data_IF_290751388905
#
_entry.id   IF_290751388905
#
_cell.length_a   1.000
_cell.length_b   1.000
_cell.length_c   1.000
_cell.angle_alpha   90.00
_cell.angle_beta   90.00
_cell.angle_gamma   90.00
#
_symmetry.space_group_name_H-M   'P 1'
#
loop_
_entity.id
_entity.type
_entity.pdbx_description
1 polymer ?
#
# COMPACT_ATOMS: atom_id res chain seq x y z
N UNK A 1 -45.71 -11.39 -21.70
CA UNK A 1 -44.69 -12.52 -21.25
C UNK A 1 -43.88 -11.36 -20.05
N UNK A 2 -44.45 -12.07 -18.71
CA UNK A 2 -44.40 -10.90 -17.60
C UNK A 2 -43.02 -11.59 -16.69
N UNK A 3 -42.15 -10.74 -17.33
CA UNK A 3 -40.63 -10.96 -16.26
C UNK A 3 -40.97 -10.37 -15.07
N UNK A 4 -40.75 -11.75 -14.55
CA UNK A 4 -40.71 -12.08 -13.14
C UNK A 4 -39.68 -11.83 -12.75
N UNK A 5 -39.57 -10.37 -11.91
CA UNK A 5 -38.71 -9.81 -11.19
C UNK A 5 -38.55 -10.66 -9.86
N UNK A 6 -37.40 -11.65 -9.77
CA UNK A 6 -37.02 -12.55 -9.10
C UNK A 6 -36.30 -11.50 -8.10
N UNK A 7 -36.66 -11.10 -6.96
CA UNK A 7 -36.08 -10.35 -5.44
C UNK A 7 -34.66 -10.62 -5.26
N UNK A 8 -33.82 -10.07 -6.37
CA UNK A 8 -32.65 -10.06 -6.33
C UNK A 8 -31.55 -9.44 -5.27
N UNK A 9 -31.21 -9.47 -4.02
CA UNK A 9 -30.59 -9.05 -3.22
C UNK A 9 -29.72 -7.52 -4.21
N UNK A 10 -29.64 -6.39 -3.66
CA UNK A 10 -29.04 -5.43 -4.10
C UNK A 10 -27.77 -5.84 -5.54
N UNK A 11 -27.85 -5.06 -6.38
CA UNK A 11 -26.67 -5.55 -8.13
C UNK A 11 -25.53 -5.25 -7.55
N UNK A 12 -25.12 -6.02 -7.18
CA UNK A 12 -23.65 -5.67 -7.00
C UNK A 12 -22.90 -6.46 -8.41
N UNK A 13 -22.11 -5.26 -8.44
CA UNK A 13 -21.38 -5.34 -9.96
C UNK A 13 -20.08 -5.62 -9.67
N UNK A 14 -19.68 -6.66 -9.64
CA UNK A 14 -18.01 -7.46 -9.16
C UNK A 14 -16.86 -6.24 -9.92
N UNK A 15 -15.84 -5.98 -9.29
CA UNK A 15 -14.56 -4.82 -10.19
C UNK A 15 -13.87 -6.04 -10.62
N UNK A 16 -13.71 -5.63 -11.77
CA UNK A 16 -12.85 -6.30 -13.19
C UNK A 16 -11.32 -5.31 -13.42
N UNK A 17 -10.15 -5.94 -13.05
CA UNK A 17 -8.88 -4.94 -13.18
C UNK A 17 -8.02 -5.77 -13.48
N UNK A 18 -7.19 -4.94 -14.66
CA UNK A 18 -6.05 -5.22 -15.29
C UNK A 18 -5.08 -4.70 -15.00
N UNK A 19 -3.85 -5.28 -14.53
CA UNK A 19 -2.38 -5.17 -14.47
C UNK A 19 -1.90 -5.27 -15.61
N UNK A 20 -1.55 -3.89 -15.61
CA UNK A 20 -0.39 -4.36 -17.00
C UNK A 20 0.80 -3.62 -16.99
N UNK A 21 1.97 -4.59 -17.26
CA UNK A 21 3.27 -4.33 -16.43
C UNK A 21 4.58 -4.50 -17.99
N UNK A 22 5.21 -3.74 -17.91
CA UNK A 22 6.10 -3.65 -18.94
C UNK A 22 7.24 -4.14 -18.66
N UNK A 23 8.06 -5.29 -18.18
CA UNK A 23 9.33 -5.51 -17.16
C UNK A 23 10.22 -6.19 -18.73
N UNK A 24 11.44 -5.79 -18.15
CA UNK A 24 12.52 -5.72 -19.52
C UNK A 24 12.96 -7.19 -19.66
N UNK A 25 12.85 -8.26 -18.72
CA UNK A 25 13.25 -9.22 -19.22
C UNK A 25 12.23 -10.86 -20.38
N UNK A 26 11.32 -9.46 -20.68
CA UNK A 26 9.83 -10.12 -21.38
C UNK A 26 10.54 -10.45 -22.17
N UNK A 27 11.38 -10.15 -23.05
CA UNK A 27 11.94 -10.01 -24.79
C UNK A 27 12.56 -11.40 -25.31
N UNK A 28 13.28 -12.11 -24.41
CA UNK A 28 13.75 -13.92 -24.44
C UNK A 28 13.13 -14.83 -23.88
N UNK A 29 12.83 -15.34 -24.56
CA UNK A 29 11.88 -16.70 -24.21
C UNK A 29 12.97 -17.73 -23.20
N UNK A 30 13.37 -17.11 -22.33
CA UNK A 30 14.36 -17.69 -21.78
C UNK A 30 14.76 -16.80 -20.25
N UNK A 31 13.39 -17.08 -19.61
CA UNK A 31 13.22 -16.58 -18.01
C UNK A 31 13.34 -15.05 -17.63
N UNK A 32 12.05 -14.41 -17.81
CA UNK A 32 12.26 -12.95 -17.34
C UNK A 32 12.59 -12.69 -15.91
N UNK A 33 13.36 -12.25 -15.92
CA UNK A 33 14.44 -11.98 -14.41
C UNK A 33 13.77 -10.17 -14.25
N UNK A 34 13.37 -10.28 -13.13
CA UNK A 34 12.67 -8.95 -12.08
C UNK A 34 13.88 -8.20 -11.71
N UNK A 35 14.32 -7.25 -11.62
CA UNK A 35 15.27 -6.62 -10.85
C UNK A 35 13.99 -6.33 -9.73
N UNK A 36 14.58 -5.73 -8.41
CA UNK A 36 14.15 -5.57 -7.31
C UNK A 36 13.56 -4.27 -7.99
N UNK A 37 13.57 -3.69 -7.86
CA UNK A 37 12.99 -2.41 -8.49
C UNK A 37 11.44 -2.72 -9.18
N UNK A 38 11.40 -3.40 -10.17
CA UNK A 38 10.31 -3.96 -10.69
C UNK A 38 9.80 -4.82 -10.02
N UNK A 39 9.97 -5.23 -9.42
CA UNK A 39 9.13 -6.29 -7.78
C UNK A 39 8.34 -5.23 -7.24
N UNK A 40 8.76 -4.54 -6.80
CA UNK A 40 8.36 -3.49 -6.02
C UNK A 40 7.10 -2.07 -7.03
N UNK A 41 7.17 -2.08 -7.78
CA UNK A 41 6.70 -1.67 -8.89
C UNK A 41 5.28 -2.95 -8.89
N UNK A 42 5.25 -3.95 -8.86
CA UNK A 42 4.30 -4.61 -9.63
C UNK A 42 3.99 -5.11 -7.43
N UNK A 43 4.26 -4.28 -6.85
CA UNK A 43 3.55 -4.76 -5.43
C UNK A 43 2.41 -3.58 -5.67
N UNK A 44 3.01 -2.27 -6.41
CA UNK A 44 2.82 -0.93 -5.94
C UNK A 44 1.50 -1.02 -6.69
N UNK A 45 1.48 -1.32 -8.10
CA UNK A 45 0.33 -1.50 -8.43
C UNK A 45 -0.82 -2.97 -8.19
N UNK A 46 -0.31 -3.76 -7.70
CA UNK A 46 -0.77 -4.70 -6.81
C UNK A 46 -1.81 -4.07 -6.05
N UNK A 47 -1.30 -3.23 -4.98
CA UNK A 47 -1.76 -2.25 -3.99
C UNK A 47 -3.69 -1.37 -4.74
N UNK A 48 -2.91 -1.00 -5.89
CA UNK A 48 -4.03 -0.36 -6.17
C UNK A 48 -5.26 -1.32 -6.63
N UNK A 49 -4.43 -2.46 -7.54
CA UNK A 49 -5.67 -3.51 -7.68
C UNK A 49 -7.11 -3.75 -6.92
N UNK A 50 -5.94 -4.00 -5.89
CA UNK A 50 -6.44 -4.57 -4.32
C UNK A 50 -7.87 -3.45 -3.92
N UNK A 51 -7.22 -2.35 -3.82
CA UNK A 51 -7.74 -1.30 -3.22
C UNK A 51 -9.17 -1.27 -4.37
N UNK A 52 -9.34 -1.55 -5.77
CA UNK A 52 -10.24 -1.58 -6.64
C UNK A 52 -11.64 -2.71 -6.18
N UNK A 53 -10.88 -3.77 -5.97
CA UNK A 53 -10.79 -4.78 -5.70
C UNK A 53 -11.82 -5.35 -4.62
N UNK A 54 -11.35 -4.69 -3.21
CA UNK A 54 -11.85 -4.51 -1.74
C UNK A 54 -12.28 -3.45 -1.67
N UNK A 55 -12.93 -2.56 -2.25
CA UNK A 55 -13.79 -1.48 -2.78
C UNK A 55 -15.37 -1.66 -2.55
N UNK A 56 -16.32 -1.58 -1.78
CA UNK A 56 -17.61 -2.11 -1.77
C UNK A 56 -18.43 -0.64 -1.43
N UNK A 57 -18.90 0.11 -2.44
CA UNK A 57 -19.70 1.47 -2.21
C UNK A 57 -20.63 1.05 -2.98
N UNK A 58 -21.73 2.07 -2.44
CA UNK A 58 -23.34 2.04 -3.02
C UNK A 58 -23.17 2.90 -4.71
N UNK A 59 -21.93 3.54 -4.61
CA UNK A 59 -22.68 4.50 -5.82
C UNK A 59 -20.60 4.29 -6.01
N UNK A 60 -20.76 3.81 -7.63
CA UNK A 60 -19.54 3.87 -8.81
C UNK A 60 -18.67 5.15 -8.96
N UNK A 61 -19.11 6.20 -8.48
CA UNK A 61 -18.17 7.52 -8.21
C UNK A 61 -17.34 7.34 -7.37
N UNK A 62 -17.79 6.55 -6.28
CA UNK A 62 -16.90 6.42 -5.00
C UNK A 62 -15.69 5.04 -5.27
N UNK A 63 -15.95 4.33 -6.47
CA UNK A 63 -15.31 2.57 -6.13
C UNK A 63 -13.98 2.88 -6.20
N UNK A 64 -13.52 2.09 -5.56
CA UNK A 64 -12.05 1.61 -5.88
C UNK A 64 -11.18 3.06 -5.81
N UNK A 65 -10.13 3.07 -6.51
CA UNK A 65 -9.36 4.56 -6.60
C UNK A 65 -9.69 5.77 -6.90
N UNK A 66 -10.86 5.85 -6.29
CA UNK A 66 -11.51 7.64 -6.58
C UNK A 66 -11.78 7.81 -5.56
N UNK A 67 -10.69 8.15 -4.87
CA UNK A 67 -10.82 8.63 -3.33
C UNK A 67 -9.55 10.30 -4.16
N UNK A 68 -9.72 10.65 -3.09
CA UNK A 68 -8.83 12.12 -2.85
C UNK A 68 -7.60 11.49 -3.48
N UNK A 69 -6.89 12.65 -4.10
CA UNK A 69 -5.91 11.81 -5.10
C UNK A 69 -4.40 12.10 -4.17
N UNK A 70 -3.93 12.55 -2.84
CA UNK A 70 -3.25 12.44 -2.35
C UNK A 70 -2.80 11.24 -1.04
N UNK A 71 -4.72 10.64 -1.16
CA UNK A 71 -5.12 9.30 -0.28
C UNK A 71 -4.52 8.00 -1.39
N UNK A 72 -5.11 8.41 -2.56
CA UNK A 72 -4.74 6.98 -3.70
C UNK A 72 -3.90 6.45 -3.62
N UNK A 73 -2.50 7.32 -3.65
CA UNK A 73 -1.52 6.44 -3.55
C UNK A 73 -0.93 5.51 -2.25
N UNK A 74 -1.69 5.96 -0.98
CA UNK A 74 -1.41 5.48 0.34
C UNK A 74 -1.39 3.86 0.36
N UNK A 75 -2.48 2.80 -1.03
CA UNK A 75 -2.18 1.17 -0.83
C UNK A 75 -1.66 1.22 -1.42
N UNK A 76 -0.92 1.55 -2.63
CA UNK A 76 0.06 1.33 -3.12
C UNK A 76 1.37 1.00 -2.82
N UNK A 77 1.85 2.30 -1.81
CA UNK A 77 2.84 2.53 -1.47
C UNK A 77 3.24 1.52 -0.14
N UNK A 78 2.49 1.19 0.50
CA UNK A 78 1.88 0.67 1.85
C UNK A 78 2.35 -1.04 1.03
N UNK A 79 1.83 -1.38 -0.10
CA UNK A 79 1.95 -2.49 -0.78
C UNK A 79 3.48 -3.12 -1.31
N UNK A 80 4.40 -1.86 -1.29
CA UNK A 80 5.52 -1.96 -1.58
C UNK A 80 6.32 -2.57 -0.46
N UNK A 81 6.11 -2.71 1.00
CA UNK A 81 6.43 -3.28 2.23
C UNK A 81 6.88 -4.43 1.88
N UNK A 82 6.00 -5.09 1.62
CA UNK A 82 5.58 -6.12 0.91
C UNK A 82 6.31 -6.76 0.30
N UNK A 83 7.22 -6.24 -1.16
CA UNK A 83 7.99 -6.48 -1.68
C UNK A 83 9.54 -6.41 -0.78
N UNK A 84 9.72 -5.91 0.12
CA UNK A 84 10.37 -6.20 1.33
C UNK A 84 10.96 -7.35 2.35
N UNK A 85 9.65 -7.90 2.88
CA UNK A 85 9.78 -8.43 3.96
C UNK A 85 10.10 -9.87 3.09
N UNK A 86 10.75 -10.72 3.52
CA UNK A 86 11.73 -11.79 3.35
C UNK A 86 10.71 -12.82 3.53
N UNK A 87 10.04 -13.08 4.27
CA UNK A 87 8.69 -13.93 4.18
C UNK A 87 7.83 -13.78 3.25
N UNK A 88 7.75 -12.83 2.88
CA UNK A 88 7.09 -12.70 1.36
C UNK A 88 7.94 -13.34 0.17
N UNK A 89 9.35 -12.48 0.21
CA UNK A 89 10.23 -12.47 -0.89
C UNK A 89 10.60 -14.35 -1.03
N UNK A 90 10.67 -15.06 0.38
CA UNK A 90 10.94 -16.24 0.05
C UNK A 90 9.61 -17.28 -0.70
N UNK A 91 8.57 -17.06 -1.11
CA UNK A 91 7.25 -17.40 -1.66
C UNK A 91 7.82 -18.08 -2.96
N UNK A 92 8.46 -16.61 -3.50
CA UNK A 92 8.32 -16.60 -5.03
C UNK A 92 9.88 -16.34 -5.43
N UNK A 93 11.07 -15.64 -4.61
CA UNK A 93 11.78 -15.06 -5.15
C UNK A 93 13.17 -16.58 -4.92
N UNK A 94 13.71 -17.41 -6.07
CA UNK A 94 14.01 -18.06 -6.31
C UNK A 94 15.37 -18.35 -7.03
N UNK A 95 16.43 -18.78 -6.88
CA UNK A 95 17.49 -19.32 -8.23
C UNK A 95 17.05 -19.44 -9.55
N UNK A 96 17.32 -18.67 -10.21
CA UNK A 96 16.83 -19.47 -11.83
C UNK A 96 17.00 -20.59 -11.92
N UNK A 97 18.04 -21.07 -12.00
CA UNK A 97 18.73 -22.34 -12.50
C UNK A 97 18.86 -23.42 -10.87
N UNK A 98 19.13 -23.15 -9.90
CA UNK A 98 19.00 -23.91 -8.21
C UNK A 98 18.06 -23.96 -7.96
N UNK A 99 17.06 -23.08 -7.51
CA UNK A 99 15.94 -23.12 -7.05
C UNK A 99 15.77 -22.87 -5.69
N UNK A 100 16.96 -22.09 -5.80
CA UNK A 100 17.31 -21.73 -3.93
C UNK A 100 16.11 -20.94 -3.76
N UNK A 101 16.17 -20.61 -2.30
CA UNK A 101 15.64 -19.42 -1.96
C UNK A 101 16.28 -18.59 -1.63
N UNK A 102 15.67 -17.23 -2.22
CA UNK A 102 16.62 -16.13 -1.88
C UNK A 102 17.46 -16.09 -0.22
N UNK A 103 18.03 -15.93 -0.04
CA UNK A 103 19.04 -15.85 1.36
C UNK A 103 18.50 -14.42 2.41
N UNK A 104 18.05 -14.80 3.58
CA UNK A 104 17.62 -13.95 3.95
C UNK A 104 18.75 -12.64 4.67
N UNK A 105 19.74 -12.79 4.82
CA UNK A 105 20.93 -12.26 4.99
C UNK A 105 20.76 -10.92 3.61
N UNK A 106 20.58 -11.60 2.69
CA UNK A 106 21.10 -11.05 1.25
C UNK A 106 19.59 -9.86 1.49
N UNK A 107 18.37 -10.09 1.74
CA UNK A 107 17.25 -8.93 1.93
C UNK A 107 17.71 -8.39 3.01
N UNK A 108 18.39 -8.46 3.68
CA UNK A 108 18.62 -7.92 5.18
C UNK A 108 19.69 -6.81 4.70
N UNK A 109 20.43 -6.82 3.66
CA UNK A 109 21.85 -5.91 3.35
C UNK A 109 20.49 -5.08 2.38
N UNK A 110 19.78 -5.73 1.40
CA UNK A 110 19.50 -4.97 0.36
C UNK A 110 18.21 -3.46 1.61
N UNK A 111 17.50 -4.37 2.51
CA UNK A 111 16.74 -3.14 2.95
C UNK A 111 17.37 -2.18 4.28
N UNK A 112 18.98 -2.57 4.60
CA UNK A 112 20.02 -1.71 5.18
C UNK A 112 20.12 -0.65 4.32
N UNK A 113 20.11 -0.62 2.35
CA UNK A 113 20.22 0.41 2.04
C UNK A 113 19.34 1.04 1.35
N UNK A 114 17.96 0.56 1.63
CA UNK A 114 16.68 1.46 1.54
C UNK A 114 16.32 2.23 2.59
N UNK A 115 17.21 1.97 4.26
CA UNK A 115 16.42 2.86 4.78
C UNK A 115 17.07 3.64 5.28
N UNK A 116 18.00 4.36 4.19
CA UNK A 116 18.89 6.04 4.07
C UNK A 116 18.08 7.28 3.79
N UNK A 117 16.50 6.71 3.38
CA UNK A 117 15.57 7.49 2.82
C UNK A 117 13.93 7.02 2.97
N UNK A 118 13.40 6.07 4.10
CA UNK A 118 12.49 5.40 4.10
C UNK A 118 11.96 5.72 5.18
N UNK A 119 11.53 7.54 5.78
CA UNK A 119 10.46 7.46 6.56
C UNK A 119 8.95 7.64 6.14
N UNK A 120 8.36 6.73 6.39
CA UNK A 120 7.27 6.73 5.85
C UNK A 120 6.49 5.90 7.25
N UNK A 121 6.31 6.60 8.47
CA UNK A 121 5.39 6.29 9.30
C UNK A 121 3.97 5.34 9.16
N UNK A 122 3.12 5.98 8.02
CA UNK A 122 1.74 5.30 7.53
C UNK A 122 2.07 3.89 8.06
N UNK A 123 3.05 3.66 7.30
CA UNK A 123 3.47 1.95 6.68
C UNK A 123 3.27 1.50 8.21
N UNK A 124 4.36 1.88 8.94
CA UNK A 124 4.98 1.13 10.48
C UNK A 124 3.53 1.22 11.02
N UNK A 125 2.55 2.32 11.22
CA UNK A 125 1.70 2.11 12.16
C UNK A 125 0.73 1.27 11.35
N UNK A 126 0.21 1.60 10.06
CA UNK A 126 -0.77 0.75 10.21
C UNK A 126 -0.29 -0.96 9.88
N UNK A 127 0.76 -1.08 9.50
CA UNK A 127 1.47 -2.56 9.63
C UNK A 127 1.37 -3.41 10.69
N UNK A 128 1.57 -2.37 12.09
CA UNK A 128 1.35 -3.16 13.13
C UNK A 128 2.55 -3.90 13.52
N UNK A 129 3.47 -3.46 13.34
CA UNK A 129 5.08 -4.31 13.47
C UNK A 129 4.91 -5.62 12.45
N UNK A 130 4.21 -6.45 12.34
CA UNK A 130 3.92 -7.59 11.55
C UNK A 130 3.21 -7.44 10.26
N UNK A 131 3.77 -6.94 9.02
CA UNK A 131 2.61 -6.71 7.61
C UNK A 131 1.83 -8.21 7.78
N UNK A 132 2.17 -9.42 7.95
CA UNK A 132 1.44 -10.66 7.21
C UNK A 132 0.45 -11.11 8.75
N UNK A 133 0.28 -10.60 9.57
CA UNK A 133 -0.79 -11.01 10.49
C UNK A 133 -2.21 -10.47 10.01
N UNK A 134 -3.16 -11.86 10.17
CA UNK A 134 -4.68 -11.80 10.20
C UNK A 134 -5.25 -10.51 10.34
N UNK A 135 -4.46 -9.89 11.78
CA UNK A 135 -5.06 -8.54 12.41
C UNK A 135 -4.73 -7.32 11.34
N UNK A 136 -3.40 -6.73 11.16
CA UNK A 136 -3.55 -6.14 10.09
C UNK A 136 -4.22 -6.26 9.27
N UNK A 137 -3.84 -7.44 8.07
CA UNK A 137 -4.65 -7.42 7.01
C UNK A 137 -6.31 -7.54 6.90
N UNK A 138 -6.91 -8.05 8.04
CA UNK A 138 -8.46 -7.55 8.00
C UNK A 138 -8.28 -5.95 8.52
N UNK A 139 -7.70 -5.66 9.72
CA UNK A 139 -7.90 -4.09 9.23
C UNK A 139 -7.50 -2.89 8.24
N UNK A 140 -6.41 -3.72 7.70
CA UNK A 140 -5.80 -2.90 6.51
C UNK A 140 -7.74 -2.87 5.15
N UNK A 141 -8.18 -4.24 5.30
CA UNK A 141 -8.91 -4.17 4.74
C UNK A 141 -10.62 -3.49 4.85
N UNK A 142 -10.80 -3.59 6.13
CA UNK A 142 -12.22 -3.09 6.94
C UNK A 142 -12.32 -2.05 7.06
N UNK A 143 -10.82 -1.56 7.45
CA UNK A 143 -11.03 0.15 7.93
C UNK A 143 -10.53 1.34 6.74
N UNK A 144 -9.78 0.32 5.92
CA UNK A 144 -9.31 1.41 4.63
C UNK A 144 -9.79 0.87 2.98
N UNK A 145 -9.53 0.01 2.45
CA UNK A 145 -9.62 -0.70 1.17
C UNK A 145 -11.00 -0.66 0.80
N UNK A 146 -12.23 -1.14 1.55
CA UNK A 146 -13.13 -1.37 1.92
C UNK A 146 -14.35 -0.40 1.33
N UNK A 147 -13.79 0.65 1.66
CA UNK A 147 -14.68 1.85 1.95
C UNK A 147 -14.69 3.11 0.28
N UNK A 148 -13.30 2.34 -0.64
CA UNK A 148 -12.61 3.30 -1.45
C UNK A 148 -12.79 4.69 -1.07
N UNK A 149 -13.64 5.97 -1.81
CA UNK A 149 -13.82 7.04 -1.99
C UNK A 149 -15.06 7.17 -0.90
N UNK A 150 -15.84 6.29 -0.26
CA UNK A 150 -16.87 6.74 0.10
C UNK A 150 -17.01 7.44 1.58
N UNK A 151 -16.11 7.05 1.91
CA UNK A 151 -15.66 7.68 3.08
C UNK A 151 -14.54 8.67 3.68
N UNK A 152 -14.60 9.75 4.72
CA UNK A 152 -13.80 10.97 4.73
C UNK A 152 -12.37 10.62 4.65
N UNK A 153 -11.42 11.16 4.10
CA UNK A 153 -10.00 10.60 3.95
C UNK A 153 -9.20 10.93 5.41
N UNK A 154 -9.63 11.98 6.30
CA UNK A 154 -9.55 11.93 7.88
C UNK A 154 -9.87 10.54 8.85
N UNK A 155 -11.09 10.28 8.53
CA UNK A 155 -11.16 9.36 9.23
C UNK A 155 -10.96 8.45 8.91
N UNK A 156 -11.08 7.73 7.31
CA UNK A 156 -10.19 6.49 6.90
C UNK A 156 -8.64 6.21 7.51
N UNK A 157 -7.68 7.16 7.68
CA UNK A 157 -6.70 7.22 8.07
C UNK A 157 -6.60 7.38 9.97
N UNK A 158 -7.47 7.82 10.19
CA UNK A 158 -7.27 7.86 11.70
C UNK A 158 -8.14 6.45 11.75
N UNK A 159 -8.88 5.57 11.18
CA UNK A 159 -9.07 4.48 11.95
C UNK A 159 -8.00 3.19 12.02
N UNK A 160 -7.34 3.99 10.62
CA UNK A 160 -6.39 2.91 10.16
C UNK A 160 -5.13 3.15 11.05
N UNK A 161 -4.66 4.33 11.26
CA UNK A 161 -3.53 4.39 12.27
C UNK A 161 -3.34 4.96 13.50
N UNK A 162 -5.23 5.46 13.47
CA UNK A 162 -5.04 5.83 16.09
C UNK A 162 -4.67 7.17 15.62
N UNK A 163 -5.06 7.88 16.11
CA UNK A 163 -5.30 8.70 17.11
C UNK A 163 -3.97 9.61 17.36
N UNK A 164 -2.52 10.58 16.99
CA UNK A 164 -1.71 11.63 16.90
C UNK A 164 -0.96 11.25 15.46
N UNK A 165 -1.25 10.74 14.78
CA UNK A 165 -0.28 10.55 13.50
C UNK A 165 -0.85 11.42 12.58
N UNK A 166 -1.44 12.21 12.38
CA UNK A 166 -2.37 13.34 11.42
C UNK A 166 -2.67 14.39 12.37
N UNK A 167 -2.00 15.90 11.77
CA UNK A 167 -2.73 16.88 12.25
C UNK A 167 -3.45 17.44 10.93
N UNK A 168 -4.37 18.36 11.80
CA UNK A 168 -5.20 19.19 10.59
C UNK A 168 -4.81 20.49 10.51
N UNK A 169 -4.30 20.99 9.52
CA UNK A 169 -4.25 22.61 9.79
C UNK A 169 -4.79 22.75 7.85
N UNK A 170 -5.11 24.20 8.40
CA UNK A 170 -6.11 24.86 7.09
C UNK A 170 -6.99 24.42 6.33
N UNK A 171 -7.27 23.37 6.64
CA UNK A 171 -8.52 21.97 6.00
C UNK A 171 -7.61 21.25 5.58
N UNK A 172 -6.30 21.13 5.17
CA UNK A 172 -5.37 20.20 4.85
C UNK A 172 -5.00 18.75 6.14
N UNK A 173 -4.67 17.75 5.46
CA UNK A 173 -4.09 16.92 6.77
C UNK A 173 -2.83 16.83 5.98
N UNK A 174 -2.38 17.13 7.12
CA UNK A 174 -0.36 17.30 7.38
C UNK A 174 -0.19 15.84 8.71
N UNK A 175 0.76 15.13 7.70
CA UNK A 175 1.62 13.96 8.95
C UNK A 175 2.23 14.07 9.38
N UNK A 176 2.02 13.91 10.66
CA UNK A 176 2.99 14.19 11.90
C UNK A 176 4.64 13.88 11.85
N UNK A 177 5.48 14.74 11.54
CA UNK A 177 6.74 15.27 10.95
C UNK A 177 7.55 14.55 11.63
N UNK A 178 7.23 14.69 13.04
CA UNK A 178 8.07 14.22 14.46
C UNK A 178 8.92 13.20 14.11
N UNK A 179 8.41 11.45 14.13
CA UNK A 179 9.63 10.86 14.12
C UNK A 179 10.05 10.40 11.82
N UNK A 180 9.77 11.05 11.36
CA UNK A 180 10.73 11.71 10.27
C UNK A 180 12.23 12.41 10.65
N UNK A 181 11.74 13.11 11.93
CA UNK A 181 12.85 13.86 12.81
C UNK A 181 13.93 12.99 13.18
N UNK A 182 13.02 11.73 14.72
CA UNK A 182 13.73 10.78 15.16
C UNK A 182 14.40 10.25 14.30
N UNK A 183 13.80 9.46 13.30
CA UNK A 183 14.36 8.38 12.67
C UNK A 183 15.97 9.23 11.44
N UNK A 184 15.58 10.54 11.45
CA UNK A 184 16.88 11.15 10.60
C UNK A 184 17.87 11.88 11.65
N UNK A 185 17.36 11.45 13.42
CA UNK A 185 18.38 11.99 14.11
C UNK A 185 18.21 13.47 13.85
N UNK A 186 17.22 14.46 13.60
CA UNK A 186 17.00 15.61 13.47
C UNK A 186 16.63 16.14 15.20
N UNK A 187 17.85 16.95 15.73
CA UNK A 187 17.42 17.56 16.56
C UNK A 187 16.20 18.93 16.71
N UNK A 188 15.09 19.12 17.13
CA UNK A 188 13.93 20.18 16.96
C UNK A 188 14.56 21.22 16.59
N UNK A 189 15.18 22.06 15.78
CA UNK A 189 15.27 23.02 15.92
C UNK A 189 13.67 24.29 16.22
N UNK A 190 14.08 24.60 17.26
CA UNK A 190 12.61 25.14 17.97
C UNK A 190 12.77 26.44 17.11
N UNK A 191 11.09 26.97 16.77
CA UNK A 191 10.67 28.06 16.18
C UNK A 191 11.24 29.20 15.22
N UNK A 192 12.14 28.51 14.61
CA UNK A 192 12.18 29.38 13.26
C UNK A 192 12.27 28.90 11.32
N UNK A 193 11.19 30.14 11.59
CA UNK A 193 10.60 29.87 9.92
C UNK A 193 11.50 29.01 8.78
N UNK A 194 11.66 28.08 8.71
CA UNK A 194 12.11 27.56 7.22
C UNK A 194 11.21 27.85 6.15
N UNK A 195 11.52 29.13 5.42
CA UNK A 195 10.92 29.60 4.22
C UNK A 195 11.86 29.17 3.16
N UNK A 196 11.27 28.09 2.26
CA UNK A 196 11.95 27.78 1.14
C UNK A 196 12.80 28.69 -0.11
#
# INVERSE_FOLDING_TARGET
>A
MHLVLLDLPSLVVLQVVALVCNFAGSRSSSSAKLNHWEVETLFHEFGHALHSLLSRTDYQHFSGTRVVLDLAETPSNLFEYYAWDYRVLRKFARHYSTGEVIPEKLVESMQGARKMFAANRLATSALQEDPLSLATGTALRTKFLEHGGAKDPTDLLTDLVGDGILQSRDGGIVPDFTSLCDELKLEECGQEHVVL
#
